data_IF_169238664633
#
_entry.id   IF_169238664633
#
_cell.length_a   1.000
_cell.length_b   1.000
_cell.length_c   1.000
_cell.angle_alpha   90.00
_cell.angle_beta   90.00
_cell.angle_gamma   90.00
#
_symmetry.space_group_name_H-M   'P 1'
#
loop_
_entity.id
_entity.type
_entity.pdbx_description
1 polymer ?
#
# COMPACT_ATOMS: atom_id res chain seq x y z
N UNK A 1 -5.20 -3.13 1.40
CA UNK A 1 -5.70 -3.97 0.60
C UNK A 1 -6.51 -5.15 1.06
N UNK A 2 -5.71 -5.70 2.01
CA UNK A 2 -6.52 -6.50 3.35
C UNK A 2 -6.15 -6.42 4.42
N UNK A 3 -7.21 -5.61 5.33
CA UNK A 3 -6.81 -5.67 6.69
C UNK A 3 -6.60 -6.81 7.08
N UNK A 4 -7.59 -8.24 6.94
CA UNK A 4 -7.16 -9.39 8.02
C UNK A 4 -5.10 -10.08 7.98
N UNK A 5 -4.78 -9.56 6.61
CA UNK A 5 -3.04 -9.61 6.68
C UNK A 5 -3.00 -8.37 7.15
N UNK A 6 -3.04 -7.41 6.72
CA UNK A 6 -2.12 -6.42 8.06
C UNK A 6 -2.45 -6.56 9.39
N UNK A 7 -3.58 -6.82 9.92
CA UNK A 7 -3.76 -6.74 11.43
C UNK A 7 -3.82 -8.19 11.86
N UNK A 8 -3.35 -9.38 11.55
CA UNK A 8 -2.69 -10.50 12.03
C UNK A 8 -1.78 -11.69 11.50
N UNK A 9 -0.86 -10.79 10.84
CA UNK A 9 0.27 -11.04 9.87
C UNK A 9 1.29 -10.05 10.01
N UNK A 10 1.36 -8.32 9.41
CA UNK A 10 2.01 -7.58 10.22
C UNK A 10 2.19 -6.58 10.95
N UNK A 11 0.86 -5.99 11.28
CA UNK A 11 1.38 -5.28 12.53
C UNK A 11 1.56 -5.98 13.62
N UNK A 12 1.23 -7.14 14.25
CA UNK A 12 1.49 -7.59 15.60
C UNK A 12 2.82 -8.34 15.27
N UNK A 13 3.86 -8.62 14.19
CA UNK A 13 5.47 -8.53 14.30
C UNK A 13 6.09 -7.31 14.71
N UNK A 14 5.50 -6.37 13.95
CA UNK A 14 6.39 -5.03 13.86
C UNK A 14 6.31 -4.11 15.60
N UNK A 15 5.30 -4.82 16.52
CA UNK A 15 5.20 -4.62 18.04
C UNK A 15 6.83 -4.56 18.03
N UNK A 16 7.60 -3.97 18.80
CA UNK A 16 8.02 -3.88 20.51
C UNK A 16 8.09 -5.50 20.85
N UNK A 17 8.93 -6.74 20.42
CA UNK A 17 8.74 -7.99 21.12
C UNK A 17 8.20 -8.64 20.51
N UNK A 18 7.57 -8.22 19.01
CA UNK A 18 6.54 -9.14 18.27
C UNK A 18 7.03 -10.24 17.68
N UNK A 19 8.16 -10.26 17.33
CA UNK A 19 8.88 -11.49 16.79
C UNK A 19 9.32 -12.91 18.00
N UNK A 20 9.48 -11.94 19.26
CA UNK A 20 9.61 -13.30 20.41
C UNK A 20 8.47 -13.88 20.43
N UNK A 21 7.27 -12.97 20.64
CA UNK A 21 5.98 -13.66 20.79
C UNK A 21 5.54 -14.61 19.79
N UNK A 22 5.63 -14.78 18.60
CA UNK A 22 5.67 -14.93 17.36
C UNK A 22 6.18 -16.61 17.49
N UNK A 23 7.74 -16.38 17.89
CA UNK A 23 8.76 -17.09 17.82
C UNK A 23 8.39 -18.62 19.13
N UNK A 24 7.59 -17.47 20.36
CA UNK A 24 7.35 -18.61 21.34
C UNK A 24 6.10 -19.51 20.61
N UNK A 25 5.06 -19.05 20.28
CA UNK A 25 4.00 -19.33 19.72
C UNK A 25 4.28 -20.51 18.76
N UNK A 26 4.96 -20.51 17.74
CA UNK A 26 5.31 -21.46 17.01
C UNK A 26 5.94 -22.92 17.69
N UNK A 27 7.06 -21.99 18.53
CA UNK A 27 7.56 -23.48 19.32
C UNK A 27 6.43 -24.21 20.54
N UNK A 28 5.77 -23.65 20.93
CA UNK A 28 4.29 -24.13 21.84
C UNK A 28 3.50 -25.08 21.04
N UNK A 29 3.56 -24.57 19.40
CA UNK A 29 2.74 -25.72 18.59
C UNK A 29 3.63 -26.50 17.66
N UNK A 30 5.10 -26.61 17.90
CA UNK A 30 5.83 -27.68 17.36
C UNK A 30 6.10 -27.37 16.20
N UNK A 31 6.09 -26.35 15.65
CA UNK A 31 6.41 -25.82 14.18
C UNK A 31 7.85 -25.00 14.43
N UNK A 32 8.12 -24.94 13.38
CA UNK A 32 9.52 -24.31 12.70
C UNK A 32 9.38 -22.87 13.19
N UNK A 33 10.87 -22.55 13.61
CA UNK A 33 11.00 -20.83 13.72
C UNK A 33 10.53 -20.22 12.57
N UNK A 34 9.63 -19.12 12.62
CA UNK A 34 9.92 -18.05 11.77
C UNK A 34 11.33 -17.58 10.97
N UNK A 35 11.05 -18.66 9.37
CA UNK A 35 11.89 -17.72 8.89
C UNK A 35 11.39 -17.46 7.37
N UNK A 36 12.42 -16.26 6.71
CA UNK A 36 12.32 -15.47 5.46
C UNK A 36 10.98 -16.65 4.03
N UNK A 37 10.13 -17.14 4.83
CA UNK A 37 9.57 -17.61 3.96
C UNK A 37 7.80 -17.21 3.79
N UNK A 38 6.93 -17.24 2.51
CA UNK A 38 5.79 -16.91 3.13
C UNK A 38 4.86 -17.88 3.94
N UNK A 39 3.93 -17.12 4.45
CA UNK A 39 2.90 -17.54 5.41
C UNK A 39 2.25 -18.97 5.16
N UNK A 40 2.68 -19.94 4.40
CA UNK A 40 2.33 -21.07 4.16
C UNK A 40 3.47 -21.99 3.85
N UNK A 41 4.64 -21.20 4.13
CA UNK A 41 6.43 -22.19 4.02
C UNK A 41 6.48 -22.60 2.80
N UNK A 42 5.72 -22.23 1.64
CA UNK A 42 6.03 -22.73 0.02
C UNK A 42 6.99 -22.18 -0.63
N UNK A 43 6.70 -20.52 -0.01
CA UNK A 43 8.14 -20.24 -1.48
C UNK A 43 9.23 -19.33 -0.21
N UNK A 44 10.25 -19.44 -0.65
CA UNK A 44 11.83 -18.18 -0.03
C UNK A 44 11.01 -16.83 -0.51
N UNK A 45 10.98 -16.38 0.24
CA UNK A 45 11.46 -14.05 0.32
C UNK A 45 12.25 -13.87 -0.39
N UNK A 46 13.52 -14.37 0.38
CA UNK A 46 15.18 -13.83 -0.08
C UNK A 46 15.46 -15.20 -0.83
N UNK A 47 17.14 -15.11 -1.06
CA UNK A 47 17.88 -16.03 -1.48
C UNK A 47 18.31 -17.28 0.10
N UNK A 48 18.31 -18.32 0.31
CA UNK A 48 18.09 -18.95 1.10
C UNK A 48 17.32 -18.70 2.53
N UNK A 49 16.21 -17.79 2.31
CA UNK A 49 15.25 -17.93 3.43
C UNK A 49 14.94 -18.83 4.28
N UNK A 50 14.49 -19.63 3.85
CA UNK A 50 14.84 -20.74 4.79
C UNK A 50 15.39 -21.17 6.01
N UNK A 51 16.27 -20.68 5.77
CA UNK A 51 17.85 -20.46 6.65
C UNK A 51 18.39 -19.33 7.76
N UNK A 52 17.21 -18.32 7.29
CA UNK A 52 17.42 -16.97 7.74
C UNK A 52 16.04 -17.18 8.57
N UNK A 53 16.16 -16.71 9.85
CA UNK A 53 15.40 -16.37 11.48
C UNK A 53 15.15 -15.38 11.05
N UNK A 54 13.64 -14.83 11.29
CA UNK A 54 13.59 -13.69 11.36
C UNK A 54 13.47 -13.11 13.36
N UNK A 55 14.04 -12.00 12.98
CA UNK A 55 14.66 -11.55 14.36
C UNK A 55 14.02 -9.78 14.59
N UNK A 56 14.00 -9.83 15.71
CA UNK A 56 13.93 -7.94 15.78
C UNK A 56 14.63 -7.06 15.45
N UNK A 57 16.05 -7.48 14.50
CA UNK A 57 16.69 -6.39 13.96
C UNK A 57 16.31 -6.55 12.16
N UNK A 58 16.12 -7.80 11.77
CA UNK A 58 15.14 -8.01 10.33
C UNK A 58 13.98 -8.16 10.16
N UNK A 59 13.04 -7.90 11.35
CA UNK A 59 11.53 -8.23 11.30
C UNK A 59 11.19 -7.01 10.20
N UNK A 60 11.92 -5.96 9.62
CA UNK A 60 11.04 -4.68 8.73
C UNK A 60 10.82 -5.35 7.96
N UNK A 61 12.75 -6.03 7.42
CA UNK A 61 12.78 -6.40 5.78
C UNK A 61 11.49 -7.56 5.47
N UNK A 62 11.86 -8.85 6.59
CA UNK A 62 10.65 -9.67 6.66
C UNK A 62 9.18 -9.30 6.16
N UNK A 63 8.30 -8.12 6.80
CA UNK A 63 7.45 -7.76 6.50
C UNK A 63 7.51 -6.97 5.33
N UNK A 64 8.33 -6.12 4.50
CA UNK A 64 8.14 -5.44 3.86
C UNK A 64 8.10 -6.99 2.64
N UNK A 65 9.06 -7.63 2.57
CA UNK A 65 9.08 -8.80 1.43
C UNK A 65 7.65 -10.02 1.53
N UNK A 66 7.07 -9.68 2.72
CA UNK A 66 6.23 -10.57 2.98
C UNK A 66 4.80 -9.95 2.68
N UNK A 67 4.69 -8.43 2.47
CA UNK A 67 3.71 -7.35 1.76
C UNK A 67 3.80 -7.36 0.33
N UNK A 68 5.29 -7.71 -0.12
CA UNK A 68 5.55 -7.70 -1.77
C UNK A 68 5.08 -9.10 -2.15
N UNK A 69 5.70 -9.74 -1.20
CA UNK A 69 4.70 -11.31 -2.23
C UNK A 69 3.07 -11.52 -1.83
N UNK A 70 2.53 -10.93 -1.03
CA UNK A 70 1.01 -10.76 -0.85
C UNK A 70 0.31 -9.70 -1.93
N UNK A 71 1.27 -8.81 -2.62
CA UNK A 71 0.45 -8.04 -2.83
C UNK A 71 0.64 -8.41 -4.38
N UNK A 72 2.10 -8.92 -5.28
CA UNK A 72 2.28 -8.85 -6.14
C UNK A 72 3.24 -10.36 -6.56
N UNK A 73 2.98 -11.00 -5.73
CA UNK A 73 3.99 -12.60 -5.95
C UNK A 73 3.43 -13.20 -6.97
N UNK A 74 2.17 -13.58 -7.03
CA UNK A 74 1.23 -14.71 -6.93
C UNK A 74 1.20 -14.22 -8.69
N UNK A 75 1.10 -13.02 -9.05
CA UNK A 75 0.90 -12.25 -10.63
C UNK A 75 2.23 -11.53 -11.27
N UNK A 76 3.63 -12.05 -10.99
CA UNK A 76 4.38 -11.35 -10.39
C UNK A 76 4.96 -11.43 -11.95
N UNK A 77 5.21 -12.63 -12.82
CA UNK A 77 5.41 -12.76 -14.07
C UNK A 77 4.51 -12.25 -15.08
N UNK A 78 3.48 -11.78 -14.71
CA UNK A 78 2.11 -11.35 -15.70
C UNK A 78 2.60 -9.35 -15.27
N UNK A 79 2.73 -8.79 -14.47
CA UNK A 79 2.93 -7.66 -14.47
C UNK A 79 4.38 -7.99 -14.83
N UNK A 80 5.06 -8.40 -15.18
CA UNK A 80 6.32 -7.94 -15.56
C UNK A 80 6.46 -8.13 -17.24
N UNK A 81 5.60 -8.90 -18.08
CA UNK A 81 5.53 -8.67 -19.17
C UNK A 81 4.65 -7.43 -19.33
N UNK A 82 3.53 -6.43 -18.29
CA UNK A 82 2.93 -5.55 -18.62
C UNK A 82 3.51 -4.62 -18.58
N UNK A 83 4.72 -4.27 -17.27
CA UNK A 83 5.55 -3.33 -17.09
C UNK A 83 6.60 -3.18 -18.47
N UNK A 84 7.11 -4.54 -18.94
CA UNK A 84 8.10 -4.17 -20.33
C UNK A 84 7.32 -3.69 -21.32
N UNK A 85 6.06 -4.05 -21.45
CA UNK A 85 5.46 -3.50 -23.04
C UNK A 85 4.84 -2.17 -22.78
N UNK A 86 4.54 -1.75 -21.42
CA UNK A 86 4.44 -0.52 -21.39
C UNK A 86 6.00 0.51 -20.90
N UNK A 87 6.99 -0.14 -21.22
CA UNK A 87 8.50 0.96 -21.18
C UNK A 87 8.80 0.97 -22.60
N UNK A 88 8.35 -0.62 -23.68
CA UNK A 88 8.23 -0.10 -24.89
C UNK A 88 7.82 0.52 -25.73
N UNK A 89 6.65 1.35 -25.03
CA UNK A 89 5.94 2.17 -25.65
C UNK A 89 6.12 4.04 -24.73
N UNK A 90 6.44 3.91 -23.49
CA UNK A 90 6.90 5.27 -22.59
C UNK A 90 8.16 4.57 -21.65
N UNK A 91 9.30 5.43 -22.35
CA UNK A 91 10.52 5.04 -21.72
C UNK A 91 10.89 5.29 -20.30
N UNK A 92 11.14 4.42 -19.23
CA UNK A 92 11.06 4.97 -17.95
C UNK A 92 11.84 6.70 -17.57
N UNK A 93 13.04 6.51 -18.17
CA UNK A 93 13.85 8.10 -18.22
C UNK A 93 12.61 8.89 -18.60
N UNK A 94 11.70 8.58 -19.46
CA UNK A 94 10.60 9.89 -19.95
C UNK A 94 9.73 10.16 -18.16
N UNK A 95 9.06 9.14 -17.68
CA UNK A 95 8.60 9.29 -16.75
C UNK A 95 9.59 10.00 -15.84
N UNK A 96 10.74 9.36 -15.30
CA UNK A 96 11.39 10.26 -14.70
C UNK A 96 11.78 11.50 -14.95
N UNK A 97 12.19 12.06 -16.08
CA UNK A 97 12.19 13.46 -16.55
C UNK A 97 10.96 14.21 -16.20
N UNK A 98 9.56 13.39 -16.03
CA UNK A 98 8.48 14.46 -16.31
C UNK A 98 7.84 14.48 -14.51
N UNK A 99 9.11 13.63 -13.41
CA UNK A 99 8.72 13.55 -12.31
C UNK A 99 7.24 12.96 -12.30
N UNK A 100 6.96 11.68 -12.89
CA UNK A 100 5.59 11.58 -13.24
C UNK A 100 5.69 10.00 -12.03
N UNK A 101 4.24 10.12 -11.06
CA UNK A 101 4.42 9.87 -9.60
C UNK A 101 3.07 8.70 -10.04
N UNK A 102 2.96 7.75 -9.22
CA UNK A 102 1.70 6.43 -9.57
C UNK A 102 0.51 7.42 -9.51
N UNK A 103 0.09 8.47 -8.81
CA UNK A 103 -0.97 9.09 -9.13
C UNK A 103 -1.55 9.94 -9.96
N UNK A 104 -0.07 10.91 -10.92
CA UNK A 104 -0.27 11.08 -12.22
C UNK A 104 -0.38 10.40 -13.27
N UNK A 105 0.21 9.35 -13.05
CA UNK A 105 0.17 8.01 -14.23
C UNK A 105 -1.37 7.53 -14.29
N UNK A 106 -2.00 7.51 -13.03
CA UNK A 106 -3.65 7.04 -12.87
C UNK A 106 -3.90 8.08 -13.54
N UNK A 107 -4.49 9.49 -13.00
CA UNK A 107 -4.83 10.31 -13.75
C UNK A 107 -4.57 10.43 -15.35
N UNK A 108 -3.45 10.44 -15.91
CA UNK A 108 -3.07 10.44 -17.09
C UNK A 108 -4.50 9.28 -17.97
N UNK A 109 -3.92 8.27 -17.13
CA UNK A 109 -4.91 6.97 -17.75
C UNK A 109 -6.49 6.86 -17.64
N UNK A 110 -7.05 7.43 -16.66
CA UNK A 110 -8.18 7.58 -16.20
C UNK A 110 -8.91 8.77 -16.59
N UNK A 111 -8.46 9.66 -16.87
CA UNK A 111 -8.48 10.83 -16.89
C UNK A 111 -9.18 11.68 -15.88
N UNK A 112 -9.21 13.23 -15.72
CA UNK A 112 -9.25 13.75 -14.71
C UNK A 112 -11.11 13.99 -14.73
N UNK A 113 -11.73 13.16 -13.72
CA UNK A 113 -13.14 13.72 -13.32
C UNK A 113 -13.05 15.17 -12.65
N UNK A 114 -14.31 15.68 -13.17
CA UNK A 114 -14.13 16.89 -12.23
C UNK A 114 -14.94 17.10 -11.18
N UNK A 115 -14.49 17.29 -10.50
CA UNK A 115 -15.07 17.17 -8.57
C UNK A 115 -15.89 18.36 -8.19
N UNK A 116 -17.05 18.30 -8.32
CA UNK A 116 -18.11 18.65 -7.40
C UNK A 116 -18.21 19.05 -6.09
N UNK A 117 -17.54 20.09 -6.07
CA UNK A 117 -17.17 20.13 -4.36
C UNK A 117 -18.66 20.57 -3.55
N UNK A 118 -19.80 20.98 -4.07
CA UNK A 118 -20.57 21.37 -3.37
C UNK A 118 -21.54 19.64 -3.48
N UNK A 119 -21.33 18.67 -4.70
CA UNK A 119 -21.84 17.95 -4.15
C UNK A 119 -21.21 17.03 -2.87
N UNK A 120 -20.02 17.22 -2.84
CA UNK A 120 -19.33 16.31 -2.17
C UNK A 120 -19.42 17.16 -0.56
N UNK A 121 -19.85 18.50 -0.47
CA UNK A 121 -20.21 18.85 0.74
C UNK A 121 -22.01 18.21 0.85
N UNK A 122 -22.75 18.36 0.36
CA UNK A 122 -23.59 17.82 0.39
C UNK A 122 -24.14 16.14 1.16
N UNK A 123 -23.08 15.35 0.85
CA UNK A 123 -22.98 13.97 0.95
C UNK A 123 -22.03 13.72 2.22
N UNK A 124 -21.33 14.64 2.87
CA UNK A 124 -20.50 14.99 4.06
C UNK A 124 -21.04 14.32 5.33
N UNK A 125 -20.94 13.35 5.57
CA UNK A 125 -21.43 13.44 7.17
C UNK A 125 -20.41 13.92 7.93
N UNK A 126 -20.47 15.32 8.80
CA UNK A 126 -19.62 15.79 9.59
C UNK A 126 -20.23 15.39 11.08
N UNK A 127 -18.78 14.94 11.68
CA UNK A 127 -18.43 14.94 12.95
C UNK A 127 -17.96 15.91 13.23
N UNK A 128 -18.32 16.55 14.61
CA UNK A 128 -17.59 17.85 15.22
C UNK A 128 -18.37 19.14 14.59
N UNK A 129 -17.38 20.08 14.92
CA UNK A 129 -17.65 21.88 14.07
C UNK A 129 -18.13 21.97 13.01
N UNK A 130 -19.28 22.11 12.92
CA UNK A 130 -19.48 22.15 11.21
C UNK A 130 -18.92 23.63 10.82
N UNK A 131 -18.53 24.90 11.74
CA UNK A 131 -17.93 25.88 11.40
C UNK A 131 -16.58 25.42 10.50
N UNK A 132 -15.96 24.71 11.18
CA UNK A 132 -14.83 24.09 10.91
C UNK A 132 -14.97 23.13 9.49
N UNK A 133 -15.72 22.48 9.10
CA UNK A 133 -16.14 21.94 8.11
C UNK A 133 -16.69 22.72 7.19
N UNK A 134 -17.14 23.65 7.33
CA UNK A 134 -17.38 24.72 6.37
C UNK A 134 -16.50 25.26 5.70
N UNK A 135 -15.26 25.96 6.67
CA UNK A 135 -14.05 26.14 5.62
C UNK A 135 -13.05 25.72 5.06
N UNK A 136 -13.03 24.21 5.66
CA UNK A 136 -12.55 22.88 4.69
C UNK A 136 -12.92 22.80 2.89
N UNK A 137 -14.40 23.08 3.11
CA UNK A 137 -15.12 23.43 1.84
C UNK A 137 -15.07 24.11 1.02
N UNK A 138 -15.04 25.29 2.21
CA UNK A 138 -14.39 26.30 1.27
C UNK A 138 -13.08 27.05 0.65
N UNK A 139 -12.49 26.45 1.04
CA UNK A 139 -10.39 26.12 1.09
C UNK A 139 -11.17 25.78 0.22
N UNK A 140 -11.44 24.33 0.15
CA UNK A 140 -11.47 22.94 -1.22
C UNK A 140 -11.87 23.81 -2.46
N UNK A 141 -13.17 24.17 -2.27
CA UNK A 141 -13.54 25.04 -4.06
C UNK A 141 -12.66 25.93 -4.28
N UNK A 142 -11.68 26.73 -3.32
CA UNK A 142 -10.58 27.39 -4.30
C UNK A 142 -9.52 26.69 -4.51
N UNK A 143 -9.11 25.11 -4.81
CA UNK A 143 -8.05 24.55 -5.42
C UNK A 143 -8.35 24.16 -6.53
N UNK A 144 -7.39 23.63 -7.15
CA UNK A 144 -7.62 23.38 -9.06
C UNK A 144 -8.21 22.11 -8.54
N UNK A 145 -8.62 21.15 -9.48
CA UNK A 145 -9.09 20.34 -9.95
C UNK A 145 -8.23 19.07 -9.47
N UNK A 146 -6.69 19.20 -9.87
CA UNK A 146 -6.01 18.46 -9.78
C UNK A 146 -6.15 18.16 -8.06
N UNK A 147 -5.62 19.14 -7.22
CA UNK A 147 -5.55 18.89 -6.05
C UNK A 147 -6.92 18.21 -4.94
N UNK A 148 -8.32 19.00 -5.74
CA UNK A 148 -9.16 18.21 -5.19
C UNK A 148 -9.15 16.81 -5.18
N UNK A 149 -8.53 16.09 -6.77
CA UNK A 149 -8.71 14.83 -7.15
C UNK A 149 -7.48 14.01 -5.87
N UNK A 150 -6.25 14.57 -6.18
CA UNK A 150 -5.33 13.99 -4.70
C UNK A 150 -6.06 14.27 -3.36
N UNK A 151 -6.57 14.91 -3.08
CA UNK A 151 -7.29 15.03 -1.91
C UNK A 151 -8.61 13.73 -1.61
N UNK A 152 -9.33 13.49 -2.42
CA UNK A 152 -10.12 12.99 -2.56
C UNK A 152 -9.36 11.02 -2.60
N UNK A 153 -8.63 11.07 -3.32
CA UNK A 153 -7.50 9.93 -3.38
C UNK A 153 -6.80 9.38 -2.15
N UNK A 154 -6.55 10.58 -1.39
CA UNK A 154 -5.93 10.52 0.03
C UNK A 154 -6.95 9.97 1.08
N UNK A 155 -8.45 10.28 0.95
CA UNK A 155 -9.41 10.13 1.87
C UNK A 155 -9.84 8.71 1.49
N UNK A 156 -9.79 8.49 0.41
CA UNK A 156 -10.74 7.24 -0.19
C UNK A 156 -10.14 6.00 -0.84
N UNK A 157 -8.52 6.12 -1.22
CA UNK A 157 -7.51 5.41 -1.55
C UNK A 157 -7.61 5.83 -3.75
N UNK A 158 -9.37 6.27 -3.55
CA UNK A 158 -9.37 6.78 -5.09
C UNK A 158 -9.58 7.84 -5.33
N UNK A 159 -8.71 8.38 -6.36
CA UNK A 159 -9.86 10.27 -7.48
C UNK A 159 -10.31 9.90 -8.23
N UNK A 160 -11.52 8.67 -8.13
CA UNK A 160 -12.22 8.30 -9.16
C UNK A 160 -13.43 7.52 -8.47
#
# INVERSE_FOLDING_TARGET
LDPDFWNHRVQPLLQPGGVQLRQRELTEWGMEPLTFTTADGLRELKPSGRRIEVSDANKEEYAQLLCEDFLIGSVRAELGCLVLGFHELIPQEQLVAHNLDAEQLRMLVCGVAEIDVDEWEGNAVVEGSRQVAGWFFDWLRKRPQEARSKLLAFTTGSSV
#
